data_IF_833237296004
#
_entry.id   IF_833237296004
#
_cell.length_a   1.000
_cell.length_b   1.000
_cell.length_c   1.000
_cell.angle_alpha   90.00
_cell.angle_beta   90.00
_cell.angle_gamma   90.00
#
_symmetry.space_group_name_H-M   'P 1'
#
loop_
_entity.id
_entity.type
_entity.pdbx_description
1 polymer ?
#
# COMPACT_ATOMS: atom_id res chain seq x y z
N UNK A 1 13.23 -18.59 4.94
CA UNK A 1 12.97 -17.93 3.81
C UNK A 1 12.62 -16.76 4.27
N UNK A 2 13.60 -15.73 4.75
CA UNK A 2 13.17 -14.13 5.56
C UNK A 2 13.43 -13.17 4.34
N UNK A 3 12.06 -13.03 3.57
CA UNK A 3 12.25 -11.55 3.28
C UNK A 3 11.15 -10.49 3.65
N UNK A 4 11.92 -9.52 3.92
CA UNK A 4 11.54 -8.34 4.78
C UNK A 4 10.67 -7.31 3.65
N UNK A 5 9.74 -6.61 3.72
CA UNK A 5 9.19 -5.42 2.84
C UNK A 5 9.02 -4.43 4.03
N UNK A 6 9.47 -3.14 3.37
CA UNK A 6 9.60 -2.05 4.50
C UNK A 6 8.10 -1.53 3.73
N UNK A 7 7.47 -1.11 5.00
CA UNK A 7 6.00 -0.55 5.42
C UNK A 7 5.44 0.70 6.17
N UNK A 8 5.56 2.27 5.29
CA UNK A 8 4.95 3.12 6.49
C UNK A 8 3.80 3.27 6.29
N UNK A 9 3.33 3.14 7.53
CA UNK A 9 1.85 3.34 7.49
C UNK A 9 1.54 4.57 8.35
N UNK A 10 0.37 5.65 7.59
CA UNK A 10 0.22 6.89 8.11
C UNK A 10 -0.75 7.06 8.46
N UNK A 11 -1.21 7.25 9.87
CA UNK A 11 -2.82 6.76 10.29
C UNK A 11 -3.24 8.46 11.06
N UNK A 12 -4.06 8.66 10.30
CA UNK A 12 -4.88 9.78 11.02
C UNK A 12 -4.61 9.28 12.55
N UNK A 13 -4.74 10.14 13.26
CA UNK A 13 -5.15 10.21 15.13
C UNK A 13 -6.09 10.88 15.67
N UNK A 14 -6.36 11.93 14.78
CA UNK A 14 -6.95 13.59 15.09
C UNK A 14 -8.59 13.01 14.48
N UNK A 15 -9.23 12.82 15.93
CA UNK A 15 -10.52 13.18 15.31
C UNK A 15 -10.93 14.90 15.15
N UNK A 16 -10.57 15.56 14.58
CA UNK A 16 -9.95 16.65 13.55
C UNK A 16 -11.49 16.91 12.49
N UNK A 17 -12.18 17.69 12.72
CA UNK A 17 -13.30 17.59 12.01
C UNK A 17 -13.48 18.08 10.73
N UNK A 18 -13.78 16.69 10.05
CA UNK A 18 -13.74 16.78 8.39
C UNK A 18 -15.00 16.64 8.61
N UNK A 19 -15.44 17.98 8.27
CA UNK A 19 -17.37 18.15 8.63
C UNK A 19 -17.83 17.44 7.37
N UNK A 20 -18.60 16.63 7.63
CA UNK A 20 -19.61 15.51 6.41
C UNK A 20 -19.52 16.07 5.66
N UNK A 21 -19.43 17.50 4.89
CA UNK A 21 -19.79 18.26 3.73
C UNK A 21 -18.40 17.64 2.93
N UNK A 22 -17.23 17.79 3.43
CA UNK A 22 -15.87 17.54 2.25
C UNK A 22 -15.76 16.11 2.51
N UNK A 23 -16.08 15.52 3.81
CA UNK A 23 -16.22 13.82 3.44
C UNK A 23 -17.28 13.32 2.25
N UNK A 24 -18.14 13.95 2.46
CA UNK A 24 -18.99 13.88 0.66
C UNK A 24 -19.28 14.00 -0.09
N UNK A 25 -18.45 15.01 -0.17
CA UNK A 25 -17.89 15.65 -1.63
C UNK A 25 -16.58 14.59 -2.47
N UNK A 26 -15.70 14.07 -1.54
CA UNK A 26 -14.64 12.98 -2.02
C UNK A 26 -15.28 12.09 -2.07
N UNK A 27 -16.42 11.31 -1.24
CA UNK A 27 -16.79 10.32 -1.37
C UNK A 27 -18.21 10.19 -2.76
N UNK A 28 -18.15 11.17 -2.96
CA UNK A 28 -19.22 11.26 -4.57
C UNK A 28 -18.16 11.34 -5.42
N UNK A 29 -17.17 12.08 -5.58
CA UNK A 29 -16.32 11.88 -6.54
C UNK A 29 -15.65 10.09 -6.89
N UNK A 30 -15.04 9.54 -5.46
CA UNK A 30 -14.46 8.74 -5.58
C UNK A 30 -15.56 7.56 -5.96
N UNK A 31 -16.91 7.58 -5.96
CA UNK A 31 -17.95 7.14 -6.29
C UNK A 31 -18.52 7.09 -7.94
N UNK A 32 -18.01 8.23 -8.25
CA UNK A 32 -18.41 8.61 -9.66
C UNK A 32 -17.26 7.81 -10.11
N UNK A 33 -16.25 7.88 -9.74
CA UNK A 33 -15.09 7.09 -10.58
C UNK A 33 -15.02 5.41 -10.21
N UNK A 34 -15.69 4.99 -9.37
CA UNK A 34 -15.71 3.95 -9.24
C UNK A 34 -17.20 2.91 -9.65
N UNK A 35 -18.27 3.77 -10.00
CA UNK A 35 -19.00 3.70 -10.65
C UNK A 35 -18.85 3.32 -12.13
N UNK A 36 -18.00 3.91 -12.36
CA UNK A 36 -17.28 3.68 -13.88
C UNK A 36 -16.79 2.28 -14.01
N UNK A 37 -15.65 2.10 -12.90
CA UNK A 37 -15.03 0.97 -13.03
C UNK A 37 -15.91 -0.63 -12.88
N UNK A 38 -16.77 0.27 -12.20
CA UNK A 38 -17.84 -1.61 -11.54
C UNK A 38 -18.56 -1.38 -12.79
N UNK A 39 -19.26 -0.60 -13.93
CA UNK A 39 -19.75 -1.05 -15.18
C UNK A 39 -18.76 -1.74 -15.78
N UNK A 40 -17.72 -1.57 -16.07
CA UNK A 40 -16.39 -2.09 -16.82
C UNK A 40 -16.04 -3.40 -15.79
N UNK A 41 -16.28 -3.51 -14.87
CA UNK A 41 -15.95 -4.73 -13.85
C UNK A 41 -17.05 -5.89 -14.19
N UNK A 42 -18.42 -5.27 -14.08
CA UNK A 42 -19.41 -6.07 -14.55
C UNK A 42 -20.10 -6.83 -15.88
N UNK A 43 -18.92 -5.32 -16.63
CA UNK A 43 -18.79 -6.54 -17.99
C UNK A 43 -18.12 -7.35 -18.35
N UNK A 44 -16.40 -7.16 -17.96
CA UNK A 44 -15.99 -8.29 -18.05
C UNK A 44 -16.41 -9.53 -16.92
N UNK A 45 -16.89 -9.16 -15.55
CA UNK A 45 -17.23 -10.84 -15.21
C UNK A 45 -17.95 -11.41 -15.91
N UNK A 46 -19.47 -10.78 -17.02
CA UNK A 46 -20.40 -11.27 -17.52
C UNK A 46 -19.65 -12.19 -18.91
N UNK A 47 -18.20 -11.41 -19.40
CA UNK A 47 -17.90 -12.12 -20.26
C UNK A 47 -17.21 -13.05 -20.29
N UNK A 48 -16.24 -13.08 -18.58
CA UNK A 48 -15.64 -14.16 -17.77
C UNK A 48 -16.87 -15.51 -18.09
N UNK A 49 -17.90 -15.41 -17.23
CA UNK A 49 -18.73 -16.72 -16.95
C UNK A 49 -19.43 -16.85 -18.43
N UNK A 50 -19.23 -16.09 -19.63
CA UNK A 50 -19.21 -17.19 -20.93
C UNK A 50 -17.77 -18.02 -21.51
N UNK A 51 -17.34 -17.33 -20.86
CA UNK A 51 -15.63 -17.84 -21.41
C UNK A 51 -16.06 -19.47 -20.15
N UNK A 52 -16.30 -19.15 -18.88
CA UNK A 52 -16.24 -20.09 -17.89
C UNK A 52 -17.34 -21.18 -18.71
N UNK A 53 -18.59 -21.22 -19.32
CA UNK A 53 -20.08 -21.71 -19.76
C UNK A 53 -19.11 -22.33 -20.91
N UNK A 54 -18.39 -22.26 -21.54
CA UNK A 54 -17.58 -22.77 -22.62
C UNK A 54 -16.74 -23.59 -22.73
N UNK A 55 -15.96 -23.58 -21.21
CA UNK A 55 -14.48 -24.43 -20.99
C UNK A 55 -15.39 -25.56 -20.11
N UNK A 56 -16.39 -25.43 -19.49
CA UNK A 56 -16.86 -26.24 -18.70
C UNK A 56 -17.99 -27.37 -19.35
N UNK A 57 -17.30 -27.17 -20.96
CA UNK A 57 -17.77 -28.25 -21.95
C UNK A 57 -17.15 -29.18 -22.83
N UNK A 58 -15.46 -28.71 -21.80
CA UNK A 58 -14.29 -29.34 -22.02
C UNK A 58 -13.73 -29.83 -20.70
N UNK A 59 -14.19 -30.79 -19.16
CA UNK A 59 -13.36 -31.55 -19.09
C UNK A 59 -13.02 -30.86 -17.82
N UNK A 60 -13.23 -31.91 -16.42
CA UNK A 60 -12.83 -32.31 -15.43
C UNK A 60 -12.45 -31.03 -14.45
N UNK A 61 -12.95 -31.42 -12.93
CA UNK A 61 -12.62 -30.78 -11.27
C UNK A 61 -11.26 -30.59 -10.82
N UNK A 62 -10.07 -29.80 -10.73
CA UNK A 62 -9.83 -29.55 -9.58
C UNK A 62 -10.06 -28.65 -8.83
N UNK A 63 -9.69 -28.63 -7.32
CA UNK A 63 -9.92 -28.30 -5.89
C UNK A 63 -9.17 -27.16 -5.78
N UNK A 64 -8.64 -26.18 -5.52
CA UNK A 64 -7.62 -24.78 -5.80
C UNK A 64 -7.67 -24.60 -3.95
N UNK A 65 -6.44 -25.56 -3.19
CA UNK A 65 -6.13 -25.06 -1.70
C UNK A 65 -5.97 -23.58 -1.65
N UNK A 66 -6.60 -23.32 -0.44
CA UNK A 66 -6.35 -22.27 0.03
C UNK A 66 -5.06 -22.24 0.76
N UNK A 67 -3.80 -21.14 0.75
CA UNK A 67 -2.55 -21.01 1.45
C UNK A 67 -2.86 -20.90 2.47
N UNK A 68 -1.91 -21.87 3.40
CA UNK A 68 -1.75 -22.23 4.91
C UNK A 68 -0.79 -20.89 5.52
N UNK A 69 -1.22 -19.49 5.46
CA UNK A 69 -0.13 -18.73 5.72
C UNK A 69 -0.66 -18.44 7.60
N UNK A 70 0.53 -18.57 8.11
CA UNK A 70 0.44 -18.45 9.25
C UNK A 70 0.92 -16.96 9.68
N UNK A 71 -0.39 -16.27 10.35
CA UNK A 71 -0.43 -14.89 11.15
C UNK A 71 0.52 -15.10 12.45
N UNK A 72 1.12 -14.28 12.84
CA UNK A 72 1.67 -14.28 14.33
C UNK A 72 1.65 -13.22 15.01
N UNK A 73 1.45 -13.37 16.35
CA UNK A 73 0.82 -11.87 16.99
C UNK A 73 1.99 -10.93 16.68
N UNK A 74 1.10 -9.54 16.61
CA UNK A 74 2.16 -8.56 16.35
C UNK A 74 1.85 -7.24 17.37
N UNK A 75 1.37 -7.80 18.65
CA UNK A 75 1.29 -6.82 19.90
C UNK A 75 2.12 -6.13 20.49
N UNK A 76 2.56 -4.89 20.60
CA UNK A 76 3.49 -3.90 20.93
C UNK A 76 4.78 -3.90 19.86
N UNK A 77 4.33 -4.62 18.86
CA UNK A 77 5.46 -4.69 17.58
C UNK A 77 5.21 -3.43 16.86
N UNK A 78 3.97 -2.84 16.65
CA UNK A 78 4.20 -1.07 16.16
C UNK A 78 4.50 0.12 16.67
N UNK A 79 4.56 -0.14 18.19
CA UNK A 79 5.40 0.79 18.69
C UNK A 79 6.65 1.22 18.77
N UNK A 80 7.36 0.19 18.49
CA UNK A 80 8.51 0.21 17.86
C UNK A 80 8.91 0.93 16.96
N UNK A 81 8.10 0.17 15.58
CA UNK A 81 7.85 1.48 14.40
C UNK A 81 7.32 2.37 14.39
N UNK A 82 6.89 3.04 15.69
CA UNK A 82 6.36 4.41 15.55
C UNK A 82 7.81 5.66 15.41
N UNK A 83 7.46 6.39 14.18
CA UNK A 83 8.16 7.91 13.80
C UNK A 83 8.01 8.62 14.72
N UNK A 84 8.90 9.11 15.41
CA UNK A 84 8.59 10.22 16.49
C UNK A 84 8.34 11.50 15.85
N UNK A 85 9.49 11.87 14.75
CA UNK A 85 9.86 12.82 14.10
C UNK A 85 10.52 12.82 12.86
N UNK A 86 10.21 12.91 12.17
CA UNK A 86 11.29 13.13 10.48
C UNK A 86 11.96 14.05 10.52
N UNK A 87 13.35 14.11 9.95
CA UNK A 87 14.87 15.49 9.49
C UNK A 87 13.42 16.02 8.93
N UNK A 88 13.36 17.94 8.91
CA UNK A 88 13.03 19.02 7.92
C UNK A 88 11.34 18.94 8.79
N UNK A 89 11.21 18.16 9.62
CA UNK A 89 9.63 17.81 9.81
C UNK A 89 8.77 19.43 9.70
N UNK A 90 7.84 19.78 9.81
CA UNK A 90 7.34 20.98 10.47
C UNK A 90 6.32 20.19 11.70
N UNK A 91 6.32 21.46 12.71
CA UNK A 91 5.79 21.34 14.19
C UNK A 91 4.56 21.09 14.37
N UNK A 92 4.28 20.19 15.44
CA UNK A 92 2.91 19.93 15.45
C UNK A 92 2.07 19.04 14.35
N UNK A 93 2.08 18.22 14.22
CA UNK A 93 1.30 17.03 14.11
C UNK A 93 0.05 16.44 14.34
N UNK A 94 -0.87 16.01 13.90
CA UNK A 94 -2.20 15.73 14.10
C UNK A 94 -2.37 13.95 13.83
N UNK A 95 -1.56 14.00 13.07
CA UNK A 95 -1.94 11.75 12.87
C UNK A 95 -0.33 11.44 13.17
N UNK A 96 -0.40 10.24 13.88
CA UNK A 96 0.61 9.02 14.00
C UNK A 96 1.38 8.23 12.46
N UNK A 97 2.50 8.56 12.47
CA UNK A 97 3.29 7.66 11.32
C UNK A 97 4.15 6.46 12.49
N UNK A 98 4.28 5.09 11.20
CA UNK A 98 4.63 4.03 11.50
C UNK A 98 6.02 3.45 10.20
N UNK A 99 7.12 3.36 10.61
CA UNK A 99 7.68 2.85 9.17
C UNK A 99 8.76 1.78 9.65
N UNK A 100 8.27 0.57 9.60
CA UNK A 100 9.45 -1.28 10.13
C UNK A 100 9.20 -1.79 8.59
N UNK A 101 9.20 -2.96 9.06
CA UNK A 101 9.35 -4.29 7.93
C UNK A 101 8.31 -5.70 8.59
N UNK A 102 7.80 -5.83 7.55
CA UNK A 102 7.67 -7.37 7.60
C UNK A 102 7.67 -8.38 6.59
N UNK A 103 7.80 -9.55 7.69
CA UNK A 103 7.94 -11.13 6.59
C UNK A 103 7.38 -11.58 5.54
N UNK A 104 7.78 -11.32 4.87
CA UNK A 104 6.57 -12.37 3.45
C UNK A 104 7.44 -13.58 3.07
N UNK A 105 6.51 -14.60 2.64
CA UNK A 105 7.15 -15.81 1.61
C UNK A 105 6.87 -14.76 0.10
N UNK A 106 8.04 -15.18 -0.26
CA UNK A 106 8.36 -14.78 -1.59
C UNK A 106 7.78 -15.09 -3.02
N UNK A 107 6.99 -14.13 -3.85
CA UNK A 107 7.15 -14.25 -5.40
C UNK A 107 7.55 -12.94 -5.79
N UNK A 108 8.87 -13.35 -6.94
CA UNK A 108 9.62 -11.84 -7.86
C UNK A 108 8.86 -10.96 -8.27
N UNK A 109 8.96 -9.65 -8.43
CA UNK A 109 8.51 -9.15 -9.58
C UNK A 109 9.69 -7.62 -9.82
N UNK A 110 9.85 -7.23 -10.84
CA UNK A 110 10.25 -5.33 -11.02
C UNK A 110 9.31 -4.29 -10.39
N UNK A 111 9.81 -3.75 -9.18
CA UNK A 111 8.77 -2.63 -8.66
C UNK A 111 9.53 -1.56 -8.49
N UNK A 112 8.63 -0.01 -8.12
CA UNK A 112 9.13 0.74 -7.83
C UNK A 112 8.63 1.17 -6.84
N UNK A 113 9.01 2.02 -6.33
CA UNK A 113 9.51 2.94 -4.47
C UNK A 113 8.07 2.94 -4.37
N UNK A 114 7.00 2.60 -3.59
CA UNK A 114 5.50 3.66 -3.12
C UNK A 114 6.06 4.33 -2.18
N UNK A 115 7.08 4.73 -1.64
CA UNK A 115 7.28 5.31 -0.44
C UNK A 115 7.97 6.81 -1.26
N UNK A 116 8.92 6.59 -2.21
CA UNK A 116 9.58 7.73 -2.60
C UNK A 116 8.54 8.45 -3.73
N UNK A 117 7.47 7.64 -4.62
CA UNK A 117 6.79 7.89 -5.32
C UNK A 117 5.44 8.38 -4.63
N UNK A 118 4.63 7.27 -4.28
CA UNK A 118 3.25 7.76 -3.21
C UNK A 118 3.21 8.38 -2.36
N UNK A 119 4.20 8.31 -1.59
CA UNK A 119 4.20 9.04 -0.12
C UNK A 119 4.99 9.88 -0.05
N UNK A 120 6.11 10.58 -0.64
CA UNK A 120 6.43 11.70 -0.87
C UNK A 120 6.82 12.68 -1.88
N UNK A 121 5.73 12.15 -3.01
CA UNK A 121 5.87 12.85 -4.38
C UNK A 121 3.80 12.98 -4.61
N UNK A 122 3.03 12.06 -4.43
CA UNK A 122 1.92 11.86 -4.75
C UNK A 122 0.60 12.27 -3.94
N UNK A 123 0.41 11.35 -2.87
CA UNK A 123 -0.66 11.28 -2.07
C UNK A 123 -0.48 11.59 -0.29
N UNK A 124 0.91 11.35 -0.01
CA UNK A 124 1.44 11.77 1.50
C UNK A 124 0.90 12.51 2.06
N UNK A 125 1.69 12.91 3.14
CA UNK A 125 1.46 13.86 4.12
C UNK A 125 1.79 15.00 3.86
N UNK A 126 3.55 14.93 3.25
CA UNK A 126 4.60 15.83 3.10
C UNK A 126 5.18 15.94 1.28
N UNK A 127 5.46 16.84 1.46
CA UNK A 127 6.70 17.08 0.11
C UNK A 127 7.68 17.55 0.47
N UNK A 128 8.63 16.85 -0.48
CA UNK A 128 10.25 17.27 -0.24
C UNK A 128 10.51 18.38 -0.47
N UNK A 129 11.17 19.77 -0.52
CA UNK A 129 11.34 21.20 -0.69
C UNK A 129 12.32 21.08 -1.70
N UNK A 130 12.08 22.15 -2.17
CA UNK A 130 13.82 21.96 -3.46
C UNK A 130 14.67 22.20 -2.75
N UNK A 131 14.97 22.23 -1.65
CA UNK A 131 16.91 22.06 -1.03
C UNK A 131 16.46 20.34 -0.79
N UNK A 132 16.26 19.45 -0.81
CA UNK A 132 16.01 18.30 -0.26
C UNK A 132 16.26 17.75 1.15
N UNK A 133 15.84 18.52 1.86
CA UNK A 133 15.68 18.76 3.43
C UNK A 133 14.73 18.94 4.04
N UNK A 134 13.85 19.75 3.18
CA UNK A 134 12.77 20.32 4.07
C UNK A 134 11.67 19.37 3.79
N UNK A 135 10.36 19.64 4.63
CA UNK A 135 9.19 18.66 4.18
C UNK A 135 8.17 20.09 4.82
N UNK A 136 6.98 20.30 3.81
CA UNK A 136 6.21 21.08 3.63
C UNK A 136 4.88 19.85 3.85
N UNK A 137 3.96 20.54 4.41
CA UNK A 137 2.25 19.82 4.74
C UNK A 137 1.85 19.72 3.45
N UNK A 138 1.36 18.75 2.74
CA UNK A 138 0.96 18.00 1.67
C UNK A 138 -0.97 18.17 1.93
N UNK A 139 -1.73 20.12 1.25
CA UNK A 139 -2.58 19.79 1.85
C UNK A 139 -4.11 19.14 1.32
N UNK A 140 -3.31 18.16 0.20
CA UNK A 140 -4.42 17.24 -0.76
C UNK A 140 -4.17 15.71 0.05
N UNK A 141 -3.21 16.03 0.95
CA UNK A 141 -3.02 14.53 1.58
C UNK A 141 -4.17 13.53 1.46
N UNK A 142 -3.83 12.36 1.20
CA UNK A 142 -4.76 11.45 1.30
C UNK A 142 -5.34 10.61 2.59
N UNK A 143 -4.41 10.92 3.47
CA UNK A 143 -3.91 10.46 4.91
C UNK A 143 -4.88 11.54 5.99
N UNK A 144 -5.47 12.43 5.11
CA UNK A 144 -6.73 13.21 5.92
C UNK A 144 -7.86 12.72 5.88
N UNK A 145 -8.37 11.35 5.03
CA UNK A 145 -9.24 10.81 5.11
C UNK A 145 -9.30 9.70 5.39
N UNK A 146 -8.20 8.80 5.34
CA UNK A 146 -8.08 7.61 5.33
C UNK A 146 -6.86 7.17 6.01
N UNK A 147 -6.36 5.97 6.71
CA UNK A 147 -4.89 5.37 7.13
C UNK A 147 -4.29 5.23 5.78
N UNK A 148 -3.21 5.41 5.72
CA UNK A 148 -2.69 5.13 4.11
C UNK A 148 -1.78 4.49 4.49
N UNK A 149 -1.18 2.93 3.73
CA UNK A 149 0.50 1.77 3.84
C UNK A 149 0.70 2.22 2.16
N UNK A 150 1.80 2.89 2.64
CA UNK A 150 3.25 2.68 1.28
C UNK A 150 3.81 1.43 1.68
N UNK A 151 3.98 0.42 0.39
CA UNK A 151 4.71 -0.61 0.75
C UNK A 151 5.57 -0.97 -0.69
N UNK A 152 6.53 -1.23 0.21
CA UNK A 152 7.66 -1.47 -1.01
C UNK A 152 7.93 -2.23 -1.38
N UNK A 153 7.09 -3.16 -2.53
CA UNK A 153 7.20 -4.41 -2.60
C UNK A 153 7.31 -4.26 -4.44
N UNK A 154 8.43 -5.31 -5.08
CA UNK A 154 8.95 -6.63 -4.16
C UNK A 154 10.25 -6.08 -3.53
N UNK A 155 10.80 -7.18 -3.05
CA UNK A 155 12.35 -7.31 -2.28
C UNK A 155 13.40 -6.64 -3.77
N UNK A 156 14.29 -5.72 -3.28
CA UNK A 156 14.92 -4.92 -3.82
C UNK A 156 14.58 -3.71 -4.62
N UNK A 157 13.29 -3.18 -4.29
CA UNK A 157 12.54 -1.98 -4.21
C UNK A 157 12.66 -1.21 -3.43
N UNK A 158 13.70 0.37 -3.33
CA UNK A 158 13.80 1.26 -1.91
C UNK A 158 14.65 0.23 -1.09
N UNK A 159 14.09 0.40 0.25
CA UNK A 159 14.85 -0.50 1.24
C UNK A 159 14.18 -1.68 1.44
N UNK A 160 13.19 -2.07 0.82
CA UNK A 160 13.08 -3.35 1.30
C UNK A 160 14.17 -4.91 0.63
N UNK A 161 14.56 -5.74 1.87
CA UNK A 161 15.40 -6.41 1.46
C UNK A 161 15.35 -7.93 1.40
N UNK A 162 16.27 -8.84 1.43
CA UNK A 162 16.14 -10.51 1.80
C UNK A 162 17.93 -10.70 2.26
N UNK A 163 17.75 -11.55 3.41
CA UNK A 163 18.86 -12.21 3.86
C UNK A 163 19.51 -13.41 2.68
N UNK A 164 18.77 -13.40 1.99
CA UNK A 164 19.16 -14.69 1.20
C UNK A 164 18.99 -14.11 -0.26
N UNK A 165 20.66 -14.48 -0.51
CA UNK A 165 21.19 -14.33 -1.80
C UNK A 165 20.47 -14.77 -2.78
N UNK A 166 19.82 -16.05 -2.84
CA UNK A 166 19.53 -16.80 -4.05
C UNK A 166 18.39 -15.88 -4.55
N UNK A 167 17.47 -15.58 -3.82
CA UNK A 167 16.50 -14.59 -3.96
C UNK A 167 16.31 -13.60 -4.83
N UNK A 168 17.49 -12.71 -4.77
CA UNK A 168 17.91 -11.55 -5.68
C UNK A 168 18.24 -11.84 -7.17
N UNK A 169 19.01 -13.01 -6.74
CA UNK A 169 19.30 -14.15 -8.16
C UNK A 169 18.45 -13.90 -9.43
N UNK A 170 16.84 -14.44 -8.68
CA UNK A 170 15.90 -14.81 -9.06
C UNK A 170 14.93 -13.73 -9.16
N UNK A 171 14.92 -12.53 -8.90
CA UNK A 171 14.34 -11.17 -9.21
C UNK A 171 15.13 -10.23 -9.97
N UNK A 172 16.45 -11.17 -10.80
CA UNK A 172 17.34 -10.73 -12.26
C UNK A 172 18.27 -9.85 -11.37
N UNK A 173 18.30 -9.04 -10.18
CA UNK A 173 19.25 -8.27 -9.30
C UNK A 173 20.58 -8.82 -9.02
N UNK A 174 21.78 -8.31 -9.89
CA UNK A 174 22.76 -9.49 -9.92
C UNK A 174 23.88 -8.84 -8.84
#
# INVERSE_FOLDING_TARGET
>A
METMVEILTIADTSDSEITNFERLKYWSLVQEELAEKDLEIRMLREELEKVKTDEKKMGSDDEVVVDETRVLSQEGLKENDRIEKLPGQPHNLDFAQYGGYVTVDEKAGLGCSSLAYGAMQELGPFRVASDGKTLHHNPYAWNKVANVLFLESPVGVGFSYTNTTSNLKRVGIK
#
